data_IF_353271851594
#
_entry.id   IF_353271851594
#
_cell.length_a   1.000
_cell.length_b   1.000
_cell.length_c   1.000
_cell.angle_alpha   90.00
_cell.angle_beta   90.00
_cell.angle_gamma   90.00
#
_symmetry.space_group_name_H-M   'P 1'
#
loop_
_entity.id
_entity.type
_entity.pdbx_description
1 polymer ?
#
# COMPACT_ATOMS: atom_id res chain seq x y z
N UNK A 1 -30.93 -1.00 -0.55
CA UNK A 1 -31.00 -0.68 -1.61
C UNK A 1 -31.84 0.16 -1.79
N UNK A 2 -31.39 1.37 -2.71
CA UNK A 2 -32.30 3.01 -2.82
C UNK A 2 -33.69 2.42 -3.99
N UNK A 3 -34.80 2.91 -3.40
CA UNK A 3 -35.74 2.10 -4.65
C UNK A 3 -35.68 3.27 -5.12
N UNK A 4 -36.37 2.68 -6.55
CA UNK A 4 -36.72 3.37 -7.73
C UNK A 4 -35.64 4.65 -8.37
N UNK A 5 -34.68 4.18 -8.18
CA UNK A 5 -32.99 4.79 -9.16
C UNK A 5 -33.14 4.45 -10.41
N UNK A 6 -32.89 5.34 -11.34
CA UNK A 6 -32.71 5.05 -12.66
C UNK A 6 -31.20 3.97 -12.72
N UNK A 7 -31.56 3.21 -13.76
CA UNK A 7 -30.16 2.41 -14.13
C UNK A 7 -30.04 2.40 -15.58
N UNK A 8 -28.90 2.00 -16.02
CA UNK A 8 -27.91 2.31 -16.90
C UNK A 8 -27.62 1.29 -17.51
N UNK A 9 -26.97 0.96 -18.57
CA UNK A 9 -26.13 -0.31 -18.92
C UNK A 9 -24.56 -0.29 -18.32
N UNK A 10 -23.86 -1.43 -17.81
CA UNK A 10 -22.83 -1.36 -17.29
C UNK A 10 -22.28 -1.22 -18.78
N UNK A 11 -21.04 0.05 -19.02
CA UNK A 11 -20.00 0.23 -19.86
C UNK A 11 -19.16 -1.44 -20.11
N UNK A 12 -19.23 -1.75 -18.87
CA UNK A 12 -18.26 -3.60 -19.21
C UNK A 12 -18.89 -4.00 -20.10
N UNK A 13 -20.06 -4.26 -20.93
CA UNK A 13 -20.71 -5.14 -21.73
C UNK A 13 -20.16 -4.44 -23.11
N UNK A 14 -19.35 -3.39 -23.25
CA UNK A 14 -19.07 -2.73 -24.61
C UNK A 14 -16.86 -3.02 -24.08
N UNK A 15 -16.94 -3.36 -23.34
CA UNK A 15 -15.40 -3.48 -22.89
C UNK A 15 -14.56 -5.07 -23.99
N UNK A 16 -13.41 -4.60 -24.92
CA UNK A 16 -12.94 -5.58 -25.41
C UNK A 16 -12.43 -6.60 -24.42
N UNK A 17 -12.20 -6.12 -23.41
CA UNK A 17 -11.87 -7.50 -22.15
C UNK A 17 -12.50 -8.57 -21.73
N UNK A 18 -13.44 -8.23 -22.07
CA UNK A 18 -14.88 -8.92 -21.60
C UNK A 18 -15.70 -9.48 -22.82
N UNK A 19 -15.02 -9.68 -23.89
CA UNK A 19 -15.68 -10.14 -25.22
C UNK A 19 -15.56 -11.33 -25.29
N UNK A 20 -14.75 -11.81 -24.26
CA UNK A 20 -14.03 -13.06 -24.47
C UNK A 20 -14.98 -14.87 -23.80
N UNK A 21 -15.16 -14.07 -22.52
CA UNK A 21 -15.87 -14.54 -21.79
C UNK A 21 -17.59 -14.98 -22.01
N UNK A 22 -18.30 -16.07 -21.78
CA UNK A 22 -19.59 -15.99 -22.13
C UNK A 22 -20.77 -15.33 -21.19
N UNK A 23 -19.96 -15.31 -19.82
CA UNK A 23 -20.84 -14.85 -18.61
C UNK A 23 -19.71 -13.78 -17.31
N UNK A 24 -19.89 -12.71 -18.08
CA UNK A 24 -18.74 -11.82 -16.93
C UNK A 24 -19.74 -10.74 -15.52
N UNK A 25 -20.80 -10.89 -15.68
CA UNK A 25 -22.03 -10.43 -14.52
C UNK A 25 -22.80 -11.37 -13.96
N UNK A 26 -22.65 -11.11 -12.60
CA UNK A 26 -23.35 -11.52 -11.65
C UNK A 26 -24.63 -11.63 -11.68
N UNK A 27 -25.17 -12.87 -11.81
CA UNK A 27 -26.98 -12.59 -11.42
C UNK A 27 -27.39 -12.35 -10.35
N UNK A 28 -28.31 -11.49 -10.46
CA UNK A 28 -28.96 -10.90 -8.91
C UNK A 28 -29.57 -11.91 -7.80
N UNK A 29 -29.85 -13.28 -8.29
CA UNK A 29 -30.51 -14.40 -7.65
C UNK A 29 -28.60 -15.06 -7.06
N UNK A 30 -27.90 -15.04 -7.73
CA UNK A 30 -26.41 -15.81 -7.10
C UNK A 30 -26.23 -15.49 -5.94
N UNK A 31 -26.20 -16.42 -4.76
CA UNK A 31 -25.94 -16.55 -3.57
C UNK A 31 -24.48 -17.72 -2.70
N UNK A 32 -24.31 -17.46 -2.30
CA UNK A 32 -23.20 -18.13 -1.79
C UNK A 32 -23.51 -18.37 0.10
N UNK A 33 -23.41 -19.80 -0.14
CA UNK A 33 -23.90 -19.99 1.73
C UNK A 33 -23.13 -20.27 2.30
N UNK A 34 -23.38 -19.77 3.57
CA UNK A 34 -22.13 -19.35 4.59
C UNK A 34 -21.69 -20.71 5.09
N UNK A 35 -22.95 -21.30 5.09
CA UNK A 35 -22.72 -22.93 5.75
C UNK A 35 -22.56 -24.03 4.64
N UNK A 36 -21.97 -24.25 3.75
CA UNK A 36 -21.74 -25.38 2.45
C UNK A 36 -22.09 -26.86 2.97
N UNK A 37 -22.06 -27.52 4.13
CA UNK A 37 -22.01 -28.78 4.64
C UNK A 37 -23.29 -29.00 5.94
N UNK A 38 -24.37 -28.87 5.34
CA UNK A 38 -25.73 -29.22 6.30
C UNK A 38 -26.45 -30.26 6.00
N UNK A 39 -26.89 -30.58 6.68
CA UNK A 39 -27.96 -32.23 7.09
C UNK A 39 -28.90 -31.96 6.12
N UNK A 40 -29.17 -33.14 5.39
CA UNK A 40 -30.39 -33.23 4.24
C UNK A 40 -31.35 -32.84 4.64
N UNK A 41 -32.39 -33.09 5.92
CA UNK A 41 -33.42 -32.12 6.30
C UNK A 41 -33.27 -30.99 7.13
N UNK A 42 -32.20 -29.98 7.22
CA UNK A 42 -32.12 -29.15 8.04
C UNK A 42 -32.64 -27.82 7.59
N UNK A 43 -32.82 -26.69 8.27
CA UNK A 43 -33.55 -25.23 7.12
C UNK A 43 -32.42 -24.45 6.23
N UNK A 44 -32.48 -23.85 5.34
CA UNK A 44 -31.99 -23.61 4.68
C UNK A 44 -31.37 -22.76 5.32
N UNK A 45 -29.88 -22.80 5.59
CA UNK A 45 -29.40 -21.44 6.42
C UNK A 45 -28.97 -19.82 5.49
N UNK A 46 -28.13 -19.45 6.28
CA UNK A 46 -27.63 -18.29 5.75
C UNK A 46 -26.90 -18.08 4.73
N UNK A 47 -27.38 -17.40 3.91
CA UNK A 47 -27.50 -16.94 2.49
C UNK A 47 -26.57 -15.57 2.59
N UNK A 48 -25.63 -15.52 1.26
CA UNK A 48 -24.57 -14.16 1.12
C UNK A 48 -24.93 -13.53 -0.62
N UNK A 49 -24.82 -12.39 -0.55
CA UNK A 49 -25.33 -12.19 -2.21
C UNK A 49 -23.85 -12.14 -2.92
N UNK A 50 -23.43 -12.63 -4.16
CA UNK A 50 -22.71 -12.84 -4.59
C UNK A 50 -22.34 -10.92 -4.99
N UNK A 51 -20.99 -10.40 -4.65
CA UNK A 51 -20.34 -9.28 -5.17
C UNK A 51 -19.69 -9.68 -7.13
N UNK A 52 -19.87 -8.71 -7.78
CA UNK A 52 -19.13 -8.60 -8.86
C UNK A 52 -19.92 -7.42 -9.72
N UNK A 53 -19.45 -7.53 -10.67
CA UNK A 53 -19.90 -6.13 -11.85
C UNK A 53 -21.65 -7.29 -12.15
N UNK A 54 -22.42 -5.82 -12.18
CA UNK A 54 -23.78 -5.83 -12.73
C UNK A 54 -23.99 -5.73 -14.23
N UNK A 55 -24.87 -6.58 -14.84
CA UNK A 55 -25.39 -5.53 -15.73
C UNK A 55 -25.61 -4.16 -16.34
N UNK A 56 -26.26 -3.67 -15.00
CA UNK A 56 -26.82 -2.32 -15.19
C UNK A 56 -26.12 -1.80 -13.96
N UNK A 57 -25.66 -0.40 -13.98
CA UNK A 57 -25.40 0.31 -13.07
C UNK A 57 -26.26 1.65 -12.71
N UNK A 58 -26.15 2.48 -11.33
CA UNK A 58 -26.86 2.98 -10.70
C UNK A 58 -26.46 4.73 -11.48
N UNK A 59 -25.38 5.08 -11.65
CA UNK A 59 -25.22 6.00 -11.97
C UNK A 59 -23.75 6.23 -13.34
N UNK A 60 -24.34 7.26 -14.15
CA UNK A 60 -23.04 7.40 -15.41
C UNK A 60 -21.83 7.68 -15.31
N UNK A 61 -20.43 7.65 -15.86
CA UNK A 61 -19.40 7.64 -15.58
C UNK A 61 -19.50 9.56 -15.21
N UNK A 62 -19.95 10.34 -15.88
CA UNK A 62 -19.54 12.03 -16.19
C UNK A 62 -20.61 12.63 -14.63
N UNK A 63 -21.80 11.63 -14.27
CA UNK A 63 -22.25 11.94 -12.49
C UNK A 63 -21.65 11.54 -12.03
N UNK A 64 -20.54 10.70 -11.47
CA UNK A 64 -19.99 10.42 -10.61
C UNK A 64 -18.49 10.95 -10.05
N UNK A 65 -18.68 11.49 -9.22
CA UNK A 65 -17.31 11.95 -8.00
C UNK A 65 -17.15 10.80 -7.18
N UNK A 66 -16.13 9.93 -7.11
CA UNK A 66 -15.62 9.14 -6.48
C UNK A 66 -14.42 9.61 -5.09
N UNK A 67 -15.10 9.36 -4.40
CA UNK A 67 -14.13 9.66 -2.92
C UNK A 67 -13.40 8.18 -2.14
N UNK A 68 -12.24 8.58 -1.92
CA UNK A 68 -11.12 7.11 -1.56
C UNK A 68 -11.15 7.96 -0.02
N UNK A 69 -11.81 7.22 1.12
CA UNK A 69 -10.59 7.62 2.25
C UNK A 69 -10.33 6.47 2.97
N UNK A 70 -8.94 6.73 3.78
CA UNK A 70 -8.22 4.95 4.80
C UNK A 70 -8.48 5.77 5.86
N UNK A 71 -9.18 4.89 7.00
CA UNK A 71 -9.35 4.97 8.10
C UNK A 71 -8.97 3.68 9.56
N UNK A 72 -8.04 4.54 10.38
CA UNK A 72 -7.67 3.16 11.32
C UNK A 72 -6.00 3.04 10.70
N UNK A 73 -5.96 2.27 11.63
CA UNK A 73 -4.02 1.49 11.66
C UNK A 73 -3.97 1.41 9.92
N UNK A 74 -2.77 1.65 9.60
CA UNK A 74 -1.71 1.29 8.58
C UNK A 74 -1.95 -0.31 8.07
N UNK A 75 -2.55 -0.78 6.99
CA UNK A 75 -2.32 -2.14 6.80
C UNK A 75 -1.64 -2.31 5.45
N UNK A 76 -0.23 -3.21 5.48
CA UNK A 76 -0.40 -3.47 3.86
C UNK A 76 -1.11 -3.84 2.73
N UNK A 77 -1.11 -3.71 1.61
CA UNK A 77 -1.64 -3.77 0.97
C UNK A 77 -2.95 -2.61 0.42
N UNK A 78 -2.84 -1.50 1.61
CA UNK A 78 -4.46 -0.41 1.06
C UNK A 78 -3.70 0.28 0.01
N UNK A 79 -2.59 0.67 -0.64
CA UNK A 79 -2.22 1.31 -1.21
C UNK A 79 -2.32 0.79 -2.53
N UNK A 80 -2.35 -0.63 -2.62
CA UNK A 80 -3.11 -1.64 -4.15
C UNK A 80 -4.40 -1.53 -4.44
N UNK A 81 -5.02 -2.01 -3.04
CA UNK A 81 -6.54 -1.24 -3.01
C UNK A 81 -6.96 0.09 -3.69
N UNK A 82 -5.88 1.28 -2.92
CA UNK A 82 -6.17 2.36 -3.82
C UNK A 82 -5.87 2.72 -5.39
N UNK A 83 -4.86 1.62 -5.63
CA UNK A 83 -4.56 1.87 -7.07
C UNK A 83 -5.82 1.18 -8.34
N UNK A 84 -6.32 -0.29 -7.67
CA UNK A 84 -7.28 -1.04 -8.27
C UNK A 84 -8.06 0.03 -8.31
N UNK A 85 -9.10 0.51 -7.38
CA UNK A 85 -10.01 1.52 -7.31
C UNK A 85 -9.51 2.02 -8.30
N UNK A 86 -8.78 3.31 -8.16
CA UNK A 86 -8.60 3.89 -9.03
C UNK A 86 -8.72 3.98 -10.29
N UNK A 87 -7.80 2.75 -10.75
CA UNK A 87 -7.55 2.34 -12.24
C UNK A 87 -9.19 1.69 -13.23
N UNK A 88 -9.58 0.44 -11.99
CA UNK A 88 -10.77 0.42 -12.50
C UNK A 88 -12.34 1.72 -12.59
N UNK A 89 -12.46 2.41 -11.69
CA UNK A 89 -13.07 3.36 -12.27
C UNK A 89 -12.95 4.21 -13.30
N UNK A 90 -11.56 4.56 -13.53
CA UNK A 90 -11.36 5.24 -15.08
C UNK A 90 -11.23 4.34 -16.21
N UNK A 91 -10.24 3.26 -16.15
CA UNK A 91 -10.26 2.15 -17.25
C UNK A 91 -11.23 1.50 -17.96
N UNK A 92 -12.09 1.50 -16.91
CA UNK A 92 -13.40 0.13 -17.06
C UNK A 92 -14.97 1.28 -17.18
N UNK A 93 -14.98 2.21 -16.43
CA UNK A 93 -16.38 2.77 -16.26
C UNK A 93 -15.91 4.10 -16.71
N UNK A 94 -15.14 4.71 -17.05
CA UNK A 94 -14.87 6.29 -18.03
C UNK A 94 -14.78 7.13 -16.80
N UNK A 95 -14.73 7.22 -14.95
CA UNK A 95 -14.43 7.90 -14.24
C UNK A 95 -13.71 8.34 -13.93
N UNK A 96 -13.40 9.92 -14.38
CA UNK A 96 -12.14 10.53 -14.04
C UNK A 96 -11.84 11.60 -12.96
N UNK A 97 -13.48 11.99 -12.40
CA UNK A 97 -13.49 12.96 -10.85
C UNK A 97 -12.76 11.40 -10.00
N UNK A 98 -11.64 11.71 -9.32
CA UNK A 98 -11.73 10.54 -8.23
C UNK A 98 -10.60 11.43 -7.26
N UNK A 99 -10.86 11.52 -6.06
CA UNK A 99 -10.41 11.89 -4.99
C UNK A 99 -9.45 11.07 -4.06
N UNK A 100 -9.03 11.50 -3.09
CA UNK A 100 -8.35 11.02 -1.90
C UNK A 100 -8.78 11.82 -0.67
N UNK A 101 -8.70 11.77 0.85
CA UNK A 101 -9.24 12.43 1.84
C UNK A 101 -8.36 11.94 2.50
N UNK A 102 -7.48 13.28 2.87
CA UNK A 102 -5.79 12.75 3.68
C UNK A 102 -6.48 12.83 5.24
N UNK A 103 -6.27 12.09 6.19
CA UNK A 103 -5.88 12.12 7.55
C UNK A 103 -7.45 11.29 7.57
N UNK A 104 -7.66 10.39 6.96
CA UNK A 104 -9.19 9.74 7.97
C UNK A 104 -10.42 10.34 7.76
N UNK A 105 -11.22 10.33 8.71
CA UNK A 105 -12.39 11.29 8.57
C UNK A 105 -12.21 12.92 8.99
N UNK A 106 -11.15 13.27 9.59
CA UNK A 106 -10.69 14.37 9.58
C UNK A 106 -10.39 15.44 8.86
N UNK A 107 -10.23 14.79 7.79
CA UNK A 107 -9.66 15.22 6.24
C UNK A 107 -11.04 15.86 5.62
N UNK A 108 -12.31 15.25 5.50
CA UNK A 108 -14.12 15.35 5.43
C UNK A 108 -13.68 17.26 5.51
N UNK A 109 -13.70 17.40 7.11
CA UNK A 109 -14.07 19.07 7.53
C UNK A 109 -13.28 19.78 6.66
N UNK A 110 -11.86 19.30 7.02
CA UNK A 110 -10.30 20.31 6.73
C UNK A 110 -10.77 20.58 5.33
N UNK A 111 -11.32 19.71 3.87
CA UNK A 111 -11.26 19.67 2.87
C UNK A 111 -9.65 19.20 2.27
N UNK A 112 -9.32 18.69 2.87
CA UNK A 112 -8.18 17.85 2.38
C UNK A 112 -8.14 17.20 1.19
N UNK A 113 -8.19 17.48 0.19
CA UNK A 113 -8.26 16.27 -0.74
C UNK A 113 -7.67 16.60 -1.92
N UNK A 114 -7.01 15.16 -2.53
CA UNK A 114 -5.79 14.99 -3.81
C UNK A 114 -6.97 14.57 -4.43
N UNK A 115 -6.13 15.42 -5.98
CA UNK A 115 -6.99 14.18 -7.08
C UNK A 115 -6.31 13.06 -7.45
N UNK A 116 -6.83 11.75 -7.83
CA UNK A 116 -6.46 10.50 -7.99
C UNK A 116 -6.39 10.49 -9.59
N UNK A 117 -5.08 10.22 -10.45
CA UNK A 117 -5.54 10.04 -12.10
C UNK A 117 -4.92 8.85 -11.84
N UNK A 118 -5.10 7.34 -12.77
CA UNK A 118 -4.44 6.02 -13.04
C UNK A 118 -2.90 6.34 -13.01
N UNK A 119 -2.03 7.68 -13.69
CA UNK A 119 -0.84 7.95 -13.94
C UNK A 119 -0.13 8.36 -12.43
N UNK A 120 -1.13 9.01 -11.54
CA UNK A 120 -0.64 9.54 -10.26
C UNK A 120 -0.12 7.91 -9.35
N UNK A 121 -1.27 6.94 -9.57
CA UNK A 121 -1.38 6.01 -8.42
C UNK A 121 -0.65 4.99 -9.12
N UNK A 122 -0.01 4.75 -9.90
CA UNK A 122 1.03 3.58 -11.39
C UNK A 122 2.05 2.88 -10.34
N UNK A 123 3.00 3.77 -9.24
CA UNK A 123 3.58 3.16 -8.41
C UNK A 123 4.04 3.47 -7.16
N UNK A 124 2.46 3.61 -6.70
CA UNK A 124 2.74 3.82 -5.19
C UNK A 124 2.94 2.59 -4.50
N UNK A 125 2.74 1.88 -5.01
CA UNK A 125 2.66 -0.12 -4.42
C UNK A 125 4.66 -0.43 -4.65
N UNK A 126 5.17 0.67 -5.83
CA UNK A 126 6.58 0.19 -5.72
C UNK A 126 7.52 1.47 -5.12
N UNK A 127 6.94 2.12 -4.66
CA UNK A 127 7.82 3.58 -3.69
C UNK A 127 8.33 2.78 -2.53
N UNK A 128 7.99 2.11 -1.92
CA UNK A 128 8.54 1.60 -0.60
C UNK A 128 9.63 0.79 -1.01
N UNK A 129 10.07 -0.12 -2.28
CA UNK A 129 10.89 -1.10 -2.68
C UNK A 129 12.01 0.35 -3.20
N UNK A 130 11.95 1.11 -3.93
CA UNK A 130 12.39 2.27 -4.58
C UNK A 130 13.46 2.84 -3.24
N UNK A 131 12.93 3.05 -2.10
CA UNK A 131 13.05 4.00 -0.61
C UNK A 131 14.24 2.81 0.08
N UNK A 132 13.66 1.47 -0.38
CA UNK A 132 15.12 0.16 0.54
C UNK A 132 15.75 0.18 -0.29
N UNK A 133 15.73 0.46 -1.53
CA UNK A 133 17.16 0.43 -2.26
C UNK A 133 17.79 1.14 -2.39
N UNK A 134 17.70 2.33 -2.18
CA UNK A 134 18.23 3.97 -1.71
C UNK A 134 18.94 3.58 -0.17
N UNK A 135 18.14 3.26 0.53
CA UNK A 135 19.27 3.17 2.52
C UNK A 135 20.16 2.11 2.05
N UNK A 136 20.40 0.65 1.21
CA UNK A 136 21.24 -0.38 0.71
C UNK A 136 22.09 0.61 0.19
N UNK A 137 22.03 1.55 -1.04
CA UNK A 137 23.30 2.07 -1.56
C UNK A 137 23.98 2.79 -0.82
N UNK A 138 23.68 3.46 0.08
CA UNK A 138 23.93 4.47 0.67
C UNK A 138 24.51 3.69 1.55
N UNK A 139 24.53 2.93 2.19
CA UNK A 139 25.21 1.95 3.31
C UNK A 139 26.08 1.03 2.52
N UNK A 140 25.93 0.97 1.14
CA UNK A 140 27.29 0.09 0.32
C UNK A 140 28.37 1.32 0.10
N UNK A 141 27.90 1.98 -0.03
CA UNK A 141 28.88 3.14 -0.50
C UNK A 141 29.68 3.58 0.80
N UNK A 142 29.09 3.68 1.97
CA UNK A 142 29.77 3.99 3.13
C UNK A 142 31.07 3.01 3.69
N UNK A 143 30.49 1.62 2.89
CA UNK A 143 32.09 0.65 2.78
C UNK A 143 33.01 0.56 2.22
N UNK A 144 32.35 1.06 0.87
CA UNK A 144 33.73 1.16 0.16
C UNK A 144 34.46 2.39 0.24
N UNK A 145 34.39 3.85 1.03
CA UNK A 145 35.01 4.46 1.60
C UNK A 145 35.50 4.65 2.49
N UNK A 146 36.10 3.21 3.87
CA UNK A 146 36.18 3.39 4.48
C UNK A 146 37.23 2.20 3.90
N UNK A 147 37.11 1.22 3.13
CA UNK A 147 38.10 0.16 2.23
C UNK A 147 39.37 1.46 1.65
N UNK A 148 39.29 2.25 1.47
CA UNK A 148 39.98 3.18 0.83
C UNK A 148 40.58 3.88 1.73
N UNK A 149 40.62 3.99 2.74
CA UNK A 149 41.03 4.79 3.96
C UNK A 149 41.78 3.96 4.96
N UNK A 150 41.88 3.00 4.87
CA UNK A 150 43.07 1.73 5.93
C UNK A 150 44.35 2.16 6.00
N UNK A 151 44.94 3.59 6.19
CA UNK A 151 45.89 3.97 6.46
C UNK A 151 45.85 5.09 7.23
N UNK A 152 44.47 5.83 7.82
CA UNK A 152 44.99 6.17 8.85
C UNK A 152 43.82 6.47 9.99
N UNK A 153 44.44 6.50 11.12
CA UNK A 153 44.05 5.85 12.84
C UNK A 153 42.92 6.88 13.30
N UNK A 154 42.40 7.54 13.66
CA UNK A 154 41.83 7.83 14.50
C UNK A 154 40.68 9.07 13.70
N UNK A 155 39.50 8.22 13.44
CA UNK A 155 38.14 9.14 13.87
C UNK A 155 36.93 8.02 14.18
N UNK A 156 36.80 6.64 14.88
CA UNK A 156 36.48 5.27 14.64
C UNK A 156 34.76 6.01 14.88
N UNK A 157 34.11 6.72 16.15
CA UNK A 157 32.73 6.92 16.38
C UNK A 157 31.63 7.88 15.88
N UNK A 158 31.86 7.75 14.44
CA UNK A 158 30.71 8.06 13.30
C UNK A 158 30.12 7.15 12.95
N UNK A 159 28.77 6.40 13.06
CA UNK A 159 28.18 5.69 12.48
C UNK A 159 28.18 5.90 11.01
N UNK A 160 26.91 6.95 10.57
CA UNK A 160 27.03 7.42 9.51
C UNK A 160 28.06 8.89 9.17
N UNK A 161 28.35 9.39 8.04
CA UNK A 161 28.94 10.62 8.17
C UNK A 161 27.08 11.93 8.06
N UNK A 162 27.55 13.13 8.50
CA UNK A 162 26.55 14.12 8.59
C UNK A 162 25.72 14.33 7.30
N UNK A 163 26.59 14.08 5.70
CA UNK A 163 25.67 14.11 5.02
C UNK A 163 25.04 12.89 4.44
N UNK A 164 25.49 11.45 5.07
CA UNK A 164 24.68 10.52 5.06
C UNK A 164 23.10 10.47 6.01
N UNK A 165 23.92 10.90 7.30
CA UNK A 165 22.56 11.11 8.25
C UNK A 165 21.05 11.96 7.65
N UNK A 166 21.90 13.26 6.88
CA UNK A 166 21.18 14.13 5.91
C UNK A 166 19.83 13.41 5.03
N UNK A 167 21.17 12.49 4.39
CA UNK A 167 20.01 11.60 2.90
C UNK A 167 19.40 11.02 3.85
N UNK A 168 19.48 10.33 4.48
CA UNK A 168 18.73 8.80 5.66
C UNK A 168 17.20 10.08 5.87
N UNK A 169 17.43 11.06 6.27
CA UNK A 169 16.68 11.76 6.84
C UNK A 169 15.40 12.30 6.26
N UNK A 170 16.16 12.62 4.58
CA UNK A 170 15.15 13.21 3.42
C UNK A 170 14.84 11.95 2.95
N UNK A 171 15.25 11.17 3.21
CA UNK A 171 14.33 9.46 2.57
C UNK A 171 13.28 9.28 3.49
N UNK A 172 13.87 9.17 4.80
CA UNK A 172 13.14 8.57 5.84
C UNK A 172 11.82 10.29 5.75
N UNK A 173 11.75 11.39 5.41
CA UNK A 173 10.68 12.38 5.61
C UNK A 173 10.43 11.90 4.19
N UNK A 174 10.69 11.72 2.90
CA UNK A 174 9.82 11.61 1.39
C UNK A 174 8.91 10.14 2.03
N UNK A 175 9.22 9.32 2.65
CA UNK A 175 8.33 8.10 3.40
C UNK A 175 7.10 8.59 3.79
N UNK A 176 7.06 10.01 4.53
CA UNK A 176 6.08 9.99 5.27
C UNK A 176 5.10 10.95 4.81
N UNK A 177 5.61 11.36 3.68
CA UNK A 177 4.50 11.85 2.63
C UNK A 177 3.86 11.52 1.54
N UNK A 178 4.44 10.02 1.54
CA UNK A 178 3.40 9.34 0.22
C UNK A 178 3.02 8.04 0.46
N UNK A 179 2.63 7.90 2.07
CA UNK A 179 2.13 6.71 2.53
C UNK A 179 2.21 5.45 2.54
N UNK A 180 3.01 5.28 1.72
CA UNK A 180 3.98 3.82 1.43
C UNK A 180 4.69 3.37 2.40
N UNK A 181 4.63 3.51 3.76
CA UNK A 181 6.06 3.21 4.57
C UNK A 181 5.40 1.89 5.53
N UNK A 182 4.37 1.07 4.75
CA UNK A 182 4.38 -0.45 5.24
C UNK A 182 4.73 -0.92 4.14
N UNK A 183 5.17 -0.91 2.86
CA UNK A 183 6.02 -1.64 1.98
C UNK A 183 7.24 -1.06 2.38
N UNK A 184 7.71 0.03 2.84
CA UNK A 184 9.05 0.36 3.11
C UNK A 184 9.73 -0.40 4.23
N UNK A 185 8.51 -0.61 5.16
CA UNK A 185 8.89 -1.23 6.23
C UNK A 185 9.00 -3.01 5.89
N UNK A 186 8.01 -2.87 5.16
CA UNK A 186 8.22 -4.58 4.96
C UNK A 186 9.18 -5.37 3.95
N UNK A 187 9.66 -3.95 2.81
CA UNK A 187 10.95 -4.38 2.05
C UNK A 187 12.25 -4.42 3.06
N UNK A 188 12.20 -3.19 3.90
CA UNK A 188 13.32 -3.19 4.97
C UNK A 188 13.69 -4.30 5.79
N UNK A 189 12.82 -4.87 6.52
CA UNK A 189 12.75 -5.99 7.31
C UNK A 189 12.79 -7.61 6.64
N UNK A 190 12.20 -7.49 5.21
CA UNK A 190 12.81 -8.59 4.77
C UNK A 190 14.25 -8.46 4.17
N UNK A 191 14.30 -7.55 3.95
CA UNK A 191 15.95 -7.43 3.60
C UNK A 191 17.14 -7.34 4.39
N UNK A 192 16.27 -6.68 5.92
CA UNK A 192 17.34 -6.99 7.10
C UNK A 192 17.61 -8.52 7.72
N UNK A 193 16.42 -9.27 7.59
CA UNK A 193 16.46 -10.81 8.03
C UNK A 193 17.56 -11.82 7.35
N UNK A 194 17.38 -11.02 5.70
CA UNK A 194 18.64 -12.13 5.15
C UNK A 194 19.63 -11.24 5.21
N UNK A 195 19.88 -10.40 6.07
CA UNK A 195 21.28 -9.76 5.65
C UNK A 195 22.11 -10.12 7.66
N UNK A 196 21.07 -10.57 8.50
CA UNK A 196 21.10 -10.95 10.05
C UNK A 196 21.53 -12.90 9.82
N UNK A 197 20.81 -13.44 8.22
CA UNK A 197 20.92 -14.43 8.02
C UNK A 197 22.71 -14.62 7.66
N UNK A 198 23.19 -13.60 6.97
CA UNK A 198 24.38 -13.63 6.37
C UNK A 198 25.94 -13.25 7.08
N UNK A 199 25.40 -11.96 8.07
CA UNK A 199 26.36 -12.15 8.94
C UNK A 199 25.82 -11.91 10.47
N UNK A 200 27.00 -12.34 11.22
CA UNK A 200 26.91 -12.44 12.80
C UNK A 200 27.21 -10.71 13.14
N UNK A 201 26.08 -10.66 14.45
CA UNK A 201 26.32 -9.45 15.07
C UNK A 201 25.76 -7.84 14.51
N UNK A 202 24.51 -7.34 14.74
CA UNK A 202 24.06 -6.10 13.86
C UNK A 202 24.67 -5.09 14.02
N UNK A 203 24.14 -4.64 12.64
CA UNK A 203 25.30 -4.02 12.39
C UNK A 203 24.48 -2.01 13.19
N UNK A 204 25.54 -1.68 13.71
CA UNK A 204 24.92 -0.12 14.45
C UNK A 204 24.66 0.81 13.38
N UNK A 205 24.98 0.74 11.97
CA UNK A 205 23.53 1.61 11.17
C UNK A 205 22.30 1.15 11.15
N UNK A 206 22.18 -0.30 10.77
CA UNK A 206 20.70 -0.85 10.76
C UNK A 206 19.79 -0.38 12.10
N UNK A 207 20.56 -0.30 13.39
CA UNK A 207 20.16 0.01 14.85
C UNK A 207 19.37 1.31 14.42
N UNK A 208 20.40 2.78 14.11
CA UNK A 208 20.42 4.08 13.47
C UNK A 208 19.11 4.01 12.86
N UNK A 209 19.07 3.46 11.65
CA UNK A 209 17.63 3.56 10.98
C UNK A 209 16.76 2.84 11.59
N UNK A 210 16.89 2.00 12.12
CA UNK A 210 15.33 1.57 13.17
C UNK A 210 15.11 2.40 14.31
N UNK A 211 15.64 3.28 14.89
CA UNK A 211 15.66 4.20 15.41
C UNK A 211 14.62 5.82 15.01
N UNK A 212 15.89 5.73 13.90
CA UNK A 212 15.00 7.22 13.16
C UNK A 212 13.67 6.96 12.50
N UNK A 213 13.24 5.26 11.96
CA UNK A 213 11.70 4.95 11.60
C UNK A 213 10.94 4.66 13.11
N UNK A 214 11.54 4.42 14.21
CA UNK A 214 10.83 4.63 15.28
C UNK A 214 10.28 6.26 15.87
N UNK A 215 11.27 6.82 15.50
CA UNK A 215 10.36 8.04 15.93
C UNK A 215 9.78 9.00 15.50
N UNK A 216 9.76 8.80 13.90
CA UNK A 216 9.10 9.53 13.25
C UNK A 216 7.91 8.82 13.04
N UNK A 217 7.34 7.45 13.18
CA UNK A 217 6.31 6.74 12.79
C UNK A 217 6.00 5.46 13.87
N UNK A 218 6.61 6.03 15.13
CA UNK A 218 5.74 5.20 16.21
C UNK A 218 6.32 3.51 16.43
N UNK A 219 6.58 3.06 17.46
CA UNK A 219 7.48 1.40 17.84
C UNK A 219 6.44 0.72 17.04
N UNK A 220 5.60 0.81 16.78
CA UNK A 220 4.66 -0.41 15.87
C UNK A 220 5.30 -0.49 14.66
N UNK A 221 5.82 0.80 13.92
CA UNK A 221 6.45 0.75 12.68
C UNK A 221 7.36 -0.33 12.57
N UNK A 222 8.18 -0.77 14.18
CA UNK A 222 9.49 -1.33 14.03
C UNK A 222 9.43 -2.33 14.72
N UNK A 223 7.80 -3.02 15.44
CA UNK A 223 7.90 -4.18 16.08
C UNK A 223 7.94 -5.23 15.57
N UNK A 224 8.25 -5.41 14.16
CA UNK A 224 8.87 -6.72 13.68
C UNK A 224 10.31 -6.91 13.57
N UNK A 225 10.50 -5.97 13.66
CA UNK A 225 12.22 -5.53 12.94
C UNK A 225 13.40 -5.55 14.56
N UNK A 226 12.55 -4.77 15.28
CA UNK A 226 13.58 -4.88 16.92
C UNK A 226 14.14 -6.48 17.12
N UNK A 227 12.82 -6.78 17.29
CA UNK A 227 13.54 -8.46 18.16
C UNK A 227 14.20 -9.42 16.95
N UNK A 228 14.51 -9.25 15.64
CA UNK A 228 15.51 -9.51 14.97
C UNK A 228 16.85 -9.25 15.56
N UNK A 229 17.03 -8.71 16.24
CA UNK A 229 18.13 -8.18 16.87
C UNK A 229 18.51 -8.71 18.61
N UNK A 230 17.55 -9.23 18.64
CA UNK A 230 17.83 -9.45 20.71
C UNK A 230 18.17 -11.39 20.61
N UNK A 231 18.00 -11.93 19.26
CA UNK A 231 18.95 -13.10 19.39
C UNK A 231 20.28 -13.60 18.64
#
# INVERSE_FOLDING_TARGET
FLPNLPTYPNPLQSSPAYAIVKQHFVDPEDVVFQKIVTQKNSARGVQFRCAGPQEKVYFKSDDVRACIVTCGGLCPGINIVIREIVCRLNYMYGVDDVLVIEGGYRGFYSRNTITLAPKSVNDIHKRGELLTRMCDDIRKKGNLTRIASSNLIDREDEIFTEEECQTIYKVVMIVSLLSDIDDFIEFYSRKLARRLLEKTNGDPREIYVLEMITEQYGAQATHKMRPMYDE
#
